data_IF_700517130237
#
_entry.id   IF_700517130237
#
_cell.length_a   1.000
_cell.length_b   1.000
_cell.length_c   1.000
_cell.angle_alpha   90.00
_cell.angle_beta   90.00
_cell.angle_gamma   90.00
#
_symmetry.space_group_name_H-M   'P 1'
#
loop_
_entity.id
_entity.type
_entity.pdbx_description
1 polymer ?
#
# COMPACT_ATOMS: atom_id res chain seq x y z
N UNK A 1 -5.12 10.81 20.51
CA UNK A 1 -3.49 10.84 20.97
C UNK A 1 -2.76 9.59 20.19
N UNK A 2 -4.03 8.61 19.32
CA UNK A 2 -3.03 7.56 18.36
C UNK A 2 -2.38 8.15 17.25
N UNK A 3 -2.65 9.04 16.60
CA UNK A 3 -2.23 9.79 15.55
C UNK A 3 -1.97 11.10 15.72
N UNK A 4 -1.29 11.03 16.82
CA UNK A 4 0.24 12.52 17.22
C UNK A 4 0.87 12.45 16.48
N UNK A 5 1.22 13.58 15.68
CA UNK A 5 2.38 13.55 15.11
C UNK A 5 3.41 14.81 15.80
N UNK A 6 3.25 14.89 16.92
CA UNK A 6 4.34 16.19 17.30
C UNK A 6 5.40 15.80 18.44
N UNK A 7 5.59 14.46 18.07
CA UNK A 7 7.10 13.86 18.63
C UNK A 7 7.52 13.17 17.68
N UNK A 8 8.54 12.33 18.31
CA UNK A 8 9.98 11.47 16.93
C UNK A 8 8.93 10.32 16.69
N UNK A 9 7.65 9.71 16.92
CA UNK A 9 6.93 8.68 16.63
C UNK A 9 5.89 9.03 16.78
N UNK A 10 4.40 8.14 15.96
CA UNK A 10 3.14 8.58 16.05
C UNK A 10 2.35 7.94 17.45
N UNK A 11 2.25 8.56 17.81
CA UNK A 11 1.40 8.10 19.62
C UNK A 11 1.36 9.07 20.45
N UNK A 12 0.96 8.47 21.48
CA UNK A 12 0.88 9.78 22.97
C UNK A 12 2.50 9.90 23.80
N UNK A 13 3.00 11.29 23.35
CA UNK A 13 4.39 11.74 23.25
C UNK A 13 3.86 11.97 24.95
N UNK A 14 4.91 12.39 25.91
CA UNK A 14 5.15 13.42 27.34
C UNK A 14 4.16 14.28 26.98
N UNK A 15 3.99 15.25 26.57
CA UNK A 15 3.46 16.79 26.11
C UNK A 15 1.40 16.11 26.12
N UNK A 16 1.40 15.03 25.36
CA UNK A 16 0.14 14.60 25.03
C UNK A 16 -0.39 14.22 26.28
N UNK A 17 0.52 13.68 26.79
CA UNK A 17 -0.18 12.69 28.22
C UNK A 17 -0.21 13.74 29.87
N UNK A 18 0.42 14.74 29.24
CA UNK A 18 0.95 15.21 30.90
C UNK A 18 0.34 17.08 30.59
N UNK A 19 0.23 17.22 29.28
CA UNK A 19 -0.63 18.88 29.27
C UNK A 19 -1.84 18.42 28.35
N UNK A 20 -1.97 17.88 26.96
CA UNK A 20 -3.21 17.86 26.30
C UNK A 20 -4.39 17.12 26.81
N UNK A 21 -4.19 16.26 28.10
CA UNK A 21 -4.66 15.16 27.84
C UNK A 21 -5.85 15.78 29.64
N UNK A 22 -4.71 16.66 30.55
CA UNK A 22 -5.57 17.80 31.15
C UNK A 22 -6.17 18.34 30.70
N UNK A 23 -5.57 19.09 29.50
CA UNK A 23 -6.36 20.12 28.80
C UNK A 23 -7.76 20.09 28.39
N UNK A 24 -7.95 18.35 27.97
CA UNK A 24 -9.02 18.27 27.29
C UNK A 24 -10.18 17.83 28.61
N UNK A 25 -10.05 17.53 29.77
CA UNK A 25 -10.04 17.28 30.93
C UNK A 25 -11.20 18.78 31.65
N UNK A 26 -9.92 19.76 31.09
CA UNK A 26 -10.33 20.83 31.81
C UNK A 26 -11.53 21.70 30.30
N UNK A 27 -11.33 21.73 29.52
CA UNK A 27 -12.09 21.72 28.48
C UNK A 27 -13.76 20.77 28.69
N UNK A 28 -13.52 20.07 28.88
CA UNK A 28 -14.91 19.04 28.92
C UNK A 28 -15.66 19.97 30.26
N UNK A 29 -15.00 19.75 31.74
CA UNK A 29 -15.50 20.63 32.39
C UNK A 29 -16.17 22.28 31.91
N UNK A 30 -15.27 23.10 31.33
CA UNK A 30 -15.70 24.32 30.95
C UNK A 30 -16.72 24.00 29.88
N UNK A 31 -17.08 22.58 29.42
CA UNK A 31 -18.38 22.76 28.27
C UNK A 31 -19.69 22.36 29.04
N UNK A 32 -19.44 21.79 30.11
CA UNK A 32 -20.72 21.27 30.91
C UNK A 32 -20.90 22.43 31.67
N UNK A 33 -20.29 23.38 32.51
CA UNK A 33 -20.43 24.52 32.86
C UNK A 33 -21.32 25.68 31.69
N UNK A 34 -20.75 25.70 30.81
CA UNK A 34 -21.41 26.26 29.37
C UNK A 34 -22.81 25.97 28.93
N UNK A 35 -23.06 24.48 28.81
CA UNK A 35 -24.41 23.83 28.96
C UNK A 35 -25.19 24.40 29.96
N UNK A 36 -24.75 24.16 31.00
CA UNK A 36 -25.74 24.66 32.43
C UNK A 36 -26.01 25.80 32.10
N UNK A 37 -25.21 27.03 32.03
CA UNK A 37 -25.52 28.67 31.36
C UNK A 37 -26.60 28.43 30.47
N UNK A 38 -26.57 27.88 29.58
CA UNK A 38 -27.13 28.16 28.27
C UNK A 38 -28.73 27.19 28.91
N UNK A 39 -28.91 26.00 29.43
CA UNK A 39 -30.21 25.81 29.64
C UNK A 39 -30.87 27.18 30.64
N UNK A 40 -29.86 27.57 31.77
CA UNK A 40 -30.86 28.72 32.51
C UNK A 40 -31.38 29.50 31.80
N UNK A 41 -30.05 30.00 30.75
CA UNK A 41 -30.79 31.06 29.97
C UNK A 41 -31.54 31.05 29.19
N UNK A 42 -32.24 29.79 28.25
CA UNK A 42 -33.11 29.42 27.58
C UNK A 42 -34.40 29.74 28.72
N UNK A 43 -34.28 28.89 29.72
CA UNK A 43 -35.78 29.38 31.02
C UNK A 43 -35.69 30.74 31.48
N UNK A 44 -34.87 31.33 31.14
CA UNK A 44 -34.78 32.75 32.02
C UNK A 44 -34.90 33.82 30.55
N UNK A 45 -35.21 33.36 28.93
CA UNK A 45 -35.60 34.18 28.11
C UNK A 45 -34.28 35.48 28.17
N UNK A 46 -33.24 34.86 28.33
CA UNK A 46 -31.69 35.83 27.76
C UNK A 46 -30.77 35.78 26.93
N UNK A 47 -30.48 35.71 25.84
CA UNK A 47 -30.04 35.47 25.01
C UNK A 47 -28.28 35.84 25.33
N UNK A 48 -28.35 36.94 25.77
CA UNK A 48 -26.75 37.34 26.29
C UNK A 48 -25.97 36.54 26.77
N UNK A 49 -26.40 35.83 28.02
CA UNK A 49 -25.02 34.63 28.65
C UNK A 49 -25.02 33.34 27.96
N UNK A 50 -26.16 32.86 26.96
CA UNK A 50 -25.11 32.18 25.62
C UNK A 50 -23.83 32.76 25.20
N UNK A 51 -23.78 34.00 24.59
CA UNK A 51 -23.24 34.45 23.81
C UNK A 51 -21.71 34.70 25.04
N UNK A 52 -21.64 35.13 25.88
CA UNK A 52 -20.50 35.05 26.88
C UNK A 52 -19.72 34.06 27.24
N UNK A 53 -20.90 32.78 27.57
CA UNK A 53 -20.37 31.62 27.37
C UNK A 53 -19.57 30.89 25.86
N UNK A 54 -20.39 31.40 25.08
CA UNK A 54 -19.66 30.81 23.76
C UNK A 54 -18.16 31.94 23.89
N UNK A 55 -18.01 32.59 23.95
CA UNK A 55 -16.82 33.41 23.54
C UNK A 55 -15.78 33.27 24.61
N UNK A 56 -15.94 32.45 26.10
CA UNK A 56 -15.08 32.55 26.90
C UNK A 56 -14.72 30.67 27.10
N UNK A 57 -15.58 29.66 26.23
CA UNK A 57 -15.01 28.47 25.84
C UNK A 57 -14.52 28.67 24.79
N UNK A 58 -14.30 29.94 23.67
CA UNK A 58 -13.35 30.11 22.52
C UNK A 58 -12.03 30.07 22.90
N UNK A 59 -12.21 31.82 24.19
CA UNK A 59 -10.88 31.92 24.86
C UNK A 59 -10.07 30.59 25.27
N UNK A 60 -11.18 29.60 26.14
CA UNK A 60 -10.40 28.80 26.96
C UNK A 60 -9.57 27.85 26.54
N UNK A 61 -10.27 27.12 24.90
CA UNK A 61 -10.20 26.16 23.87
C UNK A 61 -8.72 26.93 23.36
N UNK A 62 -8.59 28.30 23.35
CA UNK A 62 -6.89 28.57 22.42
C UNK A 62 -6.12 28.25 23.38
N UNK A 63 -6.73 28.90 24.83
CA UNK A 63 -4.99 29.18 25.89
C UNK A 63 -5.10 27.70 26.42
N UNK A 64 -5.88 26.95 26.88
CA UNK A 64 -5.89 25.74 27.56
C UNK A 64 -5.74 24.49 26.63
N UNK A 65 -6.41 24.76 25.08
CA UNK A 65 -5.66 23.35 24.24
C UNK A 65 -4.78 23.60 23.33
N UNK A 66 -4.64 24.85 23.37
CA UNK A 66 -3.48 25.06 22.29
C UNK A 66 -2.04 25.76 23.03
N UNK A 67 -2.06 26.54 23.41
CA UNK A 67 -0.94 27.57 23.97
C UNK A 67 -0.44 26.61 25.20
N UNK A 68 -0.92 26.14 26.22
CA UNK A 68 -0.71 25.85 27.33
C UNK A 68 0.52 24.23 26.99
N UNK A 69 -0.31 23.10 25.74
CA UNK A 69 0.76 22.35 25.63
C UNK A 69 2.19 22.54 24.72
N UNK A 70 1.78 23.54 23.95
CA UNK A 70 2.80 23.97 23.33
C UNK A 70 3.58 24.50 24.48
N UNK A 71 3.68 25.60 25.50
CA UNK A 71 4.85 26.14 26.55
C UNK A 71 5.25 25.00 26.90
N UNK A 72 4.46 23.72 27.57
CA UNK A 72 5.23 22.54 27.96
C UNK A 72 5.94 21.65 26.78
N UNK A 73 5.86 21.63 25.72
CA UNK A 73 6.54 20.81 24.63
C UNK A 73 7.78 21.86 24.67
N UNK A 74 7.80 22.70 24.50
CA UNK A 74 8.70 24.11 24.11
C UNK A 74 9.73 24.06 25.23
N UNK A 75 9.06 24.15 26.81
CA UNK A 75 10.03 24.73 27.77
C UNK A 75 10.14 23.11 28.76
N UNK A 76 9.80 21.96 28.82
CA UNK A 76 9.96 21.29 29.57
C UNK A 76 10.22 19.66 28.32
N UNK A 77 10.03 19.43 27.27
CA UNK A 77 10.34 18.37 26.54
C UNK A 77 11.19 18.84 25.71
N UNK A 78 11.40 19.74 25.12
CA UNK A 78 11.95 20.21 23.70
C UNK A 78 13.72 20.18 24.50
N UNK A 79 14.02 21.05 25.91
CA UNK A 79 14.93 20.72 26.07
C UNK A 79 15.76 19.43 26.77
N UNK A 80 15.13 18.72 27.24
CA UNK A 80 15.17 16.91 27.59
C UNK A 80 14.84 16.49 27.08
N UNK A 81 14.35 16.03 25.42
CA UNK A 81 13.45 15.03 24.97
C UNK A 81 13.78 13.90 24.96
N UNK A 82 15.15 13.14 24.85
CA UNK A 82 15.67 12.05 25.02
C UNK A 82 14.83 11.53 26.61
N UNK A 83 15.28 12.39 27.60
CA UNK A 83 14.67 11.65 28.74
C UNK A 83 13.42 11.82 29.03
N UNK A 84 12.55 12.72 29.02
CA UNK A 84 11.14 12.59 28.81
C UNK A 84 9.98 11.58 27.89
N UNK A 85 10.68 11.62 26.56
CA UNK A 85 10.23 10.97 25.28
C UNK A 85 10.75 9.46 25.54
N UNK A 86 11.72 9.18 25.91
CA UNK A 86 12.51 7.45 26.05
C UNK A 86 10.97 6.43 26.97
N UNK A 87 10.35 7.06 27.83
CA UNK A 87 9.45 6.10 28.02
C UNK A 87 8.29 5.63 27.37
N UNK A 88 8.16 6.80 26.73
CA UNK A 88 6.85 6.28 25.49
C UNK A 88 7.42 6.09 23.79
N UNK A 89 8.79 6.22 23.73
CA UNK A 89 9.18 5.25 23.24
C UNK A 89 9.66 3.82 22.97
N UNK A 90 10.35 3.54 24.51
CA UNK A 90 9.97 2.24 25.01
C UNK A 90 8.98 1.41 24.72
N UNK A 91 7.33 1.81 25.27
CA UNK A 91 6.06 1.32 25.34
C UNK A 91 5.87 1.56 23.26
N UNK A 92 5.96 2.24 22.25
CA UNK A 92 5.70 2.04 21.03
C UNK A 92 6.44 0.88 20.38
N UNK A 93 7.75 0.67 20.92
CA UNK A 93 8.13 -0.41 20.32
C UNK A 93 7.73 -1.63 21.00
N UNK A 94 7.93 -1.92 22.29
CA UNK A 94 6.94 -2.80 22.78
C UNK A 94 5.76 -3.20 21.95
N UNK A 95 4.67 -2.06 22.18
CA UNK A 95 3.58 -2.64 21.61
C UNK A 95 3.22 -2.89 20.02
N UNK A 96 4.17 -2.19 19.05
CA UNK A 96 4.42 -2.27 17.67
C UNK A 96 5.40 -3.91 17.85
N UNK A 97 5.99 -4.28 18.70
CA UNK A 97 6.59 -5.64 18.47
C UNK A 97 5.68 -6.62 19.01
N UNK A 98 4.72 -6.47 19.61
CA UNK A 98 3.59 -7.02 20.10
C UNK A 98 2.84 -7.17 19.32
N UNK A 99 1.97 -6.40 18.60
CA UNK A 99 1.07 -6.10 17.83
C UNK A 99 1.32 -7.09 16.36
N UNK A 100 2.88 -7.11 15.94
CA UNK A 100 3.30 -7.80 14.88
C UNK A 100 3.84 -9.30 15.38
N UNK A 101 3.77 -9.33 16.25
CA UNK A 101 4.46 -10.51 16.83
C UNK A 101 5.86 -10.86 16.82
N UNK A 102 6.46 -9.70 16.95
CA UNK A 102 8.11 -10.10 16.45
C UNK A 102 8.92 -10.49 17.64
N UNK A 103 8.53 -9.99 19.18
CA UNK A 103 8.57 -11.10 20.09
C UNK A 103 8.52 -12.26 20.13
N UNK A 104 8.12 -13.08 19.07
CA UNK A 104 7.83 -14.53 18.52
C UNK A 104 8.52 -14.94 17.49
N UNK A 105 9.27 -14.30 17.56
CA UNK A 105 10.54 -14.44 16.04
C UNK A 105 11.67 -15.53 16.27
N UNK A 106 12.06 -16.51 15.73
CA UNK A 106 12.74 -16.99 16.04
C UNK A 106 13.98 -16.71 15.39
N UNK A 107 15.04 -16.12 15.33
CA UNK A 107 16.25 -15.56 14.90
C UNK A 107 17.52 -16.97 14.23
N UNK A 108 17.28 -17.28 13.24
CA UNK A 108 18.40 -18.41 13.09
C UNK A 108 19.64 -17.86 12.12
N UNK A 109 20.38 -17.73 12.59
CA UNK A 109 22.02 -17.86 11.60
C UNK A 109 22.19 -17.95 10.59
N UNK A 110 21.97 -17.24 9.40
CA UNK A 110 22.26 -17.68 8.21
C UNK A 110 23.04 -17.92 7.51
N UNK A 111 24.58 -18.90 7.68
CA UNK A 111 25.47 -18.83 7.37
C UNK A 111 25.86 -18.82 5.83
N UNK A 112 26.52 -17.82 5.49
CA UNK A 112 26.95 -17.47 3.71
C UNK A 112 27.90 -19.05 3.37
N UNK A 113 27.36 -19.96 2.88
CA UNK A 113 27.49 -21.33 2.20
C UNK A 113 28.13 -21.06 1.29
N UNK A 114 29.28 -21.60 1.25
CA UNK A 114 31.00 -21.93 -0.29
C UNK A 114 29.01 -22.25 -1.08
N UNK A 115 30.04 -21.44 -2.80
CA UNK A 115 29.57 -22.29 -3.96
C UNK A 115 29.16 -23.55 -4.05
N UNK A 116 27.26 -24.37 -4.86
CA UNK A 116 27.42 -25.36 -4.63
C UNK A 116 28.58 -26.21 -5.91
N UNK A 117 28.90 -27.29 -5.30
CA UNK A 117 29.18 -28.20 -6.11
C UNK A 117 29.10 -28.55 -7.35
N UNK A 118 29.55 -29.24 -8.54
CA UNK A 118 28.67 -29.93 -9.51
C UNK A 118 27.44 -31.13 -9.17
N UNK A 119 28.06 -31.83 -8.12
CA UNK A 119 27.09 -32.90 -7.59
C UNK A 119 25.77 -32.18 -6.78
N UNK A 120 25.98 -31.10 -6.12
CA UNK A 120 24.11 -30.41 -5.88
C UNK A 120 23.91 -30.39 -6.90
N UNK A 121 24.74 -29.21 -8.57
CA UNK A 121 23.92 -28.73 -9.23
C UNK A 121 22.85 -29.75 -9.97
N UNK A 122 23.68 -31.56 -10.08
CA UNK A 122 23.06 -32.30 -10.70
C UNK A 122 22.10 -32.83 -9.84
N UNK A 123 22.14 -33.19 -8.51
CA UNK A 123 20.98 -33.24 -7.95
C UNK A 123 19.69 -32.49 -7.73
N UNK A 124 20.25 -31.25 -7.93
CA UNK A 124 18.94 -30.33 -7.62
C UNK A 124 18.53 -29.41 -9.32
N UNK A 125 18.38 -30.45 -10.35
CA UNK A 125 17.39 -30.31 -11.74
C UNK A 125 16.27 -29.29 -11.90
N UNK A 126 15.48 -29.91 -10.19
CA UNK A 126 13.90 -28.97 -10.69
C UNK A 126 14.42 -27.23 -9.96
N UNK A 127 15.69 -27.36 -9.35
CA UNK A 127 16.14 -25.75 -8.86
C UNK A 127 16.73 -25.17 -10.09
N UNK A 128 17.43 -25.94 -11.06
CA UNK A 128 18.55 -25.22 -11.80
C UNK A 128 17.48 -24.73 -12.99
N UNK A 129 16.61 -25.55 -13.32
CA UNK A 129 15.36 -25.24 -14.11
C UNK A 129 14.08 -24.41 -13.72
N UNK A 130 14.30 -23.90 -12.38
CA UNK A 130 13.33 -22.73 -12.33
C UNK A 130 14.54 -21.64 -11.96
N UNK A 131 16.26 -21.42 -11.48
CA UNK A 131 16.28 -20.26 -11.76
C UNK A 131 15.71 -18.98 -12.67
N UNK A 132 15.19 -18.17 -12.11
CA UNK A 132 14.87 -16.93 -12.88
C UNK A 132 15.88 -16.23 -13.42
N UNK A 133 15.62 -16.11 -14.52
CA UNK A 133 16.75 -15.05 -15.28
C UNK A 133 16.00 -14.21 -15.79
N UNK A 134 15.15 -14.12 -15.50
CA UNK A 134 14.04 -12.70 -16.21
C UNK A 134 13.44 -11.88 -14.87
N UNK A 135 13.77 -10.36 -15.00
CA UNK A 135 12.88 -9.84 -13.89
C UNK A 135 11.54 -9.10 -14.70
N UNK A 136 10.72 -8.78 -13.60
CA UNK A 136 9.56 -8.46 -14.38
C UNK A 136 9.28 -7.25 -14.89
N UNK A 137 10.03 -6.30 -14.20
CA UNK A 137 10.56 -5.04 -14.66
C UNK A 137 10.52 -5.30 -16.69
N UNK A 138 11.69 -5.09 -16.52
CA UNK A 138 12.35 -5.24 -18.13
C UNK A 138 11.56 -6.45 -19.32
N UNK A 139 10.83 -7.64 -18.48
CA UNK A 139 10.30 -8.25 -19.10
C UNK A 139 8.87 -7.65 -19.83
N UNK A 140 8.25 -7.11 -18.50
CA UNK A 140 7.12 -6.41 -19.28
C UNK A 140 7.17 -5.36 -20.32
N UNK A 141 7.83 -4.06 -20.45
CA UNK A 141 8.53 -3.49 -21.57
C UNK A 141 8.64 -4.48 -23.00
N UNK A 142 9.28 -5.56 -22.75
CA UNK A 142 10.07 -6.64 -23.67
C UNK A 142 8.86 -7.32 -24.26
N UNK A 143 7.67 -7.73 -23.45
CA UNK A 143 6.15 -8.08 -23.76
C UNK A 143 5.18 -6.83 -24.94
N UNK A 144 5.50 -5.94 -24.17
CA UNK A 144 4.75 -4.63 -24.95
C UNK A 144 5.26 -4.57 -25.91
N UNK A 145 6.81 -4.78 -25.99
CA UNK A 145 7.25 -4.35 -27.14
C UNK A 145 6.96 -5.47 -28.37
N UNK A 146 6.69 -6.55 -28.20
CA UNK A 146 7.00 -7.94 -28.82
C UNK A 146 5.57 -8.52 -29.14
N UNK A 147 4.79 -8.02 -28.07
CA UNK A 147 3.19 -9.10 -27.90
C UNK A 147 1.96 -7.67 -27.89
N UNK A 148 2.45 -6.25 -27.96
CA UNK A 148 1.83 -5.64 -28.59
C UNK A 148 0.90 -5.17 -30.01
N UNK A 149 0.60 -6.25 -29.91
CA UNK A 149 -0.30 -6.12 -31.78
C UNK A 149 -1.33 -5.30 -31.77
N UNK A 150 -1.90 -4.51 -31.36
CA UNK A 150 -2.52 -3.27 -31.05
C UNK A 150 -2.95 -2.17 -30.10
N UNK A 151 -2.42 -1.01 -30.59
CA UNK A 151 -2.32 0.14 -30.00
C UNK A 151 -3.55 -0.20 -28.65
N UNK A 152 -4.35 -0.63 -28.39
CA UNK A 152 -5.34 -0.56 -27.30
C UNK A 152 -5.04 -1.58 -26.28
N UNK A 153 -3.79 -2.73 -26.48
CA UNK A 153 -3.80 -3.96 -25.55
C UNK A 153 -2.58 -3.35 -25.04
N UNK A 154 -2.33 -3.70 -23.62
CA UNK A 154 -0.76 -3.60 -22.68
C UNK A 154 -0.77 -4.33 -21.95
N UNK A 155 0.26 -5.13 -21.75
CA UNK A 155 0.52 -5.40 -20.22
C UNK A 155 1.01 -4.68 -19.69
N UNK A 156 -0.06 -4.69 -18.29
CA UNK A 156 0.48 -3.99 -16.94
C UNK A 156 1.26 -4.28 -15.96
N UNK A 157 1.61 -5.43 -15.81
CA UNK A 157 2.59 -5.94 -14.67
C UNK A 157 3.07 -7.51 -15.21
N UNK A 158 3.99 -7.95 -14.47
CA UNK A 158 4.22 -9.71 -15.07
C UNK A 158 4.23 -9.99 -13.85
N UNK A 159 3.87 -11.21 -13.67
CA UNK A 159 3.54 -12.18 -12.18
C UNK A 159 4.44 -13.35 -12.92
N UNK A 160 5.15 -13.97 -11.64
CA UNK A 160 5.55 -14.96 -11.55
C UNK A 160 4.91 -16.18 -11.36
N UNK A 161 4.33 -17.88 -11.91
CA UNK A 161 3.95 -18.24 -11.34
C UNK A 161 4.53 -19.77 -11.55
N UNK A 162 4.11 -20.80 -11.32
CA UNK A 162 4.11 -22.48 -11.25
C UNK A 162 3.48 -23.07 -11.62
N UNK A 163 3.70 -23.84 -12.48
CA UNK A 163 2.70 -24.67 -13.24
C UNK A 163 3.13 -26.47 -13.65
N UNK A 164 2.56 -27.13 -14.08
CA UNK A 164 3.13 -28.50 -14.57
C UNK A 164 2.94 -28.34 -16.02
N UNK A 165 4.36 -28.63 -16.79
CA UNK A 165 4.42 -28.30 -18.16
C UNK A 165 5.04 -29.38 -18.65
N UNK A 166 4.48 -30.59 -19.47
CA UNK A 166 5.32 -31.54 -20.04
C UNK A 166 5.26 -32.76 -18.81
N UNK A 167 4.75 -32.51 -17.67
CA UNK A 167 4.92 -33.52 -16.42
C UNK A 167 5.97 -32.93 -15.17
N UNK A 168 6.57 -31.31 -16.00
CA UNK A 168 7.89 -31.17 -15.37
C UNK A 168 7.66 -30.35 -14.41
N UNK A 169 7.55 -29.37 -13.13
CA UNK A 169 7.61 -28.04 -12.28
C UNK A 169 8.03 -27.22 -12.71
N UNK A 170 7.72 -26.56 -13.56
CA UNK A 170 7.81 -25.29 -14.17
C UNK A 170 7.83 -23.54 -13.85
N UNK A 171 8.51 -22.83 -13.69
CA UNK A 171 8.19 -21.21 -13.37
C UNK A 171 7.94 -20.47 -14.10
N UNK A 172 7.33 -19.98 -14.87
CA UNK A 172 7.17 -19.20 -15.47
C UNK A 172 6.77 -17.47 -15.53
N UNK A 173 6.82 -17.13 -15.82
CA UNK A 173 5.88 -15.75 -16.18
C UNK A 173 5.19 -15.60 -16.78
N UNK A 174 4.14 -14.51 -16.63
CA UNK A 174 2.99 -14.32 -17.70
C UNK A 174 2.24 -13.31 -17.00
N UNK A 175 1.61 -12.72 -18.17
CA UNK A 175 1.24 -11.30 -18.14
C UNK A 175 0.08 -11.76 -18.81
N UNK A 176 -1.22 -10.82 -18.19
CA UNK A 176 -2.94 -10.84 -18.74
C UNK A 176 -2.34 -9.66 -19.93
N UNK A 177 -3.10 -9.73 -21.17
CA UNK A 177 -3.16 -8.74 -22.21
C UNK A 177 -4.64 -7.76 -21.77
N UNK A 178 -4.24 -6.72 -21.43
CA UNK A 178 -5.69 -5.77 -20.34
C UNK A 178 -5.83 -4.71 -21.83
N UNK A 179 -7.11 -4.89 -22.00
CA UNK A 179 -7.43 -3.40 -22.59
C UNK A 179 -6.96 -1.94 -21.68
N UNK A 180 -6.60 -1.35 -22.53
CA UNK A 180 -6.27 0.22 -22.31
C UNK A 180 -6.91 1.31 -23.38
N UNK A 181 -7.82 1.80 -22.64
CA UNK A 181 -9.10 3.00 -23.39
C UNK A 181 -8.19 3.43 -23.79
N UNK A 182 -7.95 4.38 -23.02
CA UNK A 182 -7.05 5.80 -22.78
C UNK A 182 -5.83 5.85 -24.18
N UNK A 183 -5.34 4.71 -24.50
CA UNK A 183 -4.38 4.43 -25.64
C UNK A 183 -5.10 4.59 -26.87
N UNK A 184 -6.37 4.43 -27.28
CA UNK A 184 -7.17 4.81 -28.64
C UNK A 184 -6.84 6.24 -28.44
N UNK A 185 -6.90 6.50 -30.03
CA UNK A 185 -6.99 8.07 -30.30
C UNK A 185 -8.10 8.87 -29.71
N UNK A 186 -7.50 9.81 -29.32
CA UNK A 186 -8.85 10.75 -28.72
C UNK A 186 -10.12 10.92 -29.19
N UNK A 187 -10.28 10.97 -30.59
CA UNK A 187 -11.58 10.66 -31.64
C UNK A 187 -12.36 9.52 -31.67
N UNK A 188 -11.47 8.27 -31.11
CA UNK A 188 -12.04 6.79 -30.93
C UNK A 188 -12.46 6.82 -29.73
N UNK A 189 -11.91 7.62 -28.72
CA UNK A 189 -12.49 7.20 -27.37
C UNK A 189 -14.45 8.03 -26.82
N UNK A 190 -15.00 7.57 -27.75
CA UNK A 190 -16.20 7.46 -27.72
C UNK A 190 -16.70 6.29 -27.17
N UNK A 191 -17.99 6.95 -26.21
CA UNK A 191 -18.97 6.23 -25.72
C UNK A 191 -19.42 4.51 -25.90
N UNK A 192 -19.86 4.95 -27.50
CA UNK A 192 -19.87 3.11 -28.08
C UNK A 192 -18.53 2.71 -28.06
N UNK A 193 -17.53 3.35 -28.49
CA UNK A 193 -16.16 2.71 -28.47
C UNK A 193 -16.14 1.62 -27.40
N UNK A 194 -16.16 2.40 -26.10
CA UNK A 194 -15.12 2.53 -24.62
C UNK A 194 -16.31 1.39 -24.03
N UNK A 195 -17.59 1.19 -24.78
CA UNK A 195 -18.68 0.17 -23.59
C UNK A 195 -19.34 -0.60 -24.75
N UNK A 196 -19.35 -0.85 -25.95
CA UNK A 196 -20.09 -1.81 -27.11
C UNK A 196 -19.01 -2.30 -28.00
N UNK A 197 -17.83 -1.56 -28.32
CA UNK A 197 -16.53 -2.13 -28.98
C UNK A 197 -15.01 -2.82 -28.33
N UNK A 198 -14.70 -1.89 -27.75
CA UNK A 198 -13.64 -2.48 -26.86
C UNK A 198 -13.77 -2.52 -25.18
N UNK A 199 -14.21 -3.98 -25.11
CA UNK A 199 -15.03 -4.37 -23.81
C UNK A 199 -13.99 -5.34 -22.89
N UNK A 200 -13.10 -5.80 -23.57
CA UNK A 200 -12.71 -6.73 -22.70
C UNK A 200 -10.92 -6.57 -23.14
N UNK A 201 -9.81 -7.03 -22.18
CA UNK A 201 -8.88 -7.45 -22.74
C UNK A 201 -8.73 -9.01 -23.40
N UNK A 202 -7.52 -9.56 -24.24
CA UNK A 202 -7.24 -10.51 -25.13
C UNK A 202 -6.47 -11.45 -24.79
N UNK A 203 -6.21 -12.50 -24.28
CA UNK A 203 -5.10 -13.40 -24.15
C UNK A 203 -4.29 -13.03 -23.08
N UNK A 204 -3.08 -13.52 -22.91
CA UNK A 204 -1.68 -13.19 -22.48
C UNK A 204 -0.64 -13.82 -22.88
N UNK A 205 0.39 -13.36 -22.51
CA UNK A 205 2.06 -14.05 -22.92
C UNK A 205 2.71 -15.04 -21.69
N UNK A 206 3.44 -15.87 -21.99
CA UNK A 206 3.77 -16.75 -21.01
C UNK A 206 5.26 -16.89 -21.29
N UNK A 207 6.03 -16.93 -20.85
CA UNK A 207 7.27 -17.59 -20.84
C UNK A 207 7.96 -17.95 -19.78
N UNK A 208 9.00 -18.86 -19.67
CA UNK A 208 9.62 -19.64 -18.54
C UNK A 208 10.52 -18.68 -18.35
N UNK A 209 10.77 -18.81 -17.14
CA UNK A 209 11.59 -17.83 -16.26
C UNK A 209 13.38 -17.68 -17.15
N UNK A 210 13.74 -19.23 -17.11
CA UNK A 210 15.23 -19.51 -17.48
C UNK A 210 15.78 -19.93 -18.79
N UNK A 211 14.35 -18.97 -19.66
CA UNK A 211 14.73 -19.72 -21.16
C UNK A 211 14.78 -18.26 -22.05
N UNK A 212 15.87 -18.43 -22.73
CA UNK A 212 16.06 -16.49 -23.78
C UNK A 212 16.56 -17.66 -25.06
N UNK A 213 16.00 -16.79 -26.38
CA UNK A 213 16.22 -16.80 -27.17
C UNK A 213 17.40 -16.73 -28.10
N UNK A 214 18.15 -17.27 -29.46
CA UNK A 214 19.47 -16.21 -29.45
C UNK A 214 19.53 -14.70 -29.66
N UNK A 215 18.52 -14.17 -29.74
CA UNK A 215 18.67 -12.63 -29.99
C UNK A 215 18.80 -11.75 -28.62
N UNK A 216 18.45 -12.75 -27.24
CA UNK A 216 18.43 -12.42 -25.88
C UNK A 216 16.80 -12.12 -25.51
N UNK A 217 15.77 -12.43 -26.46
CA UNK A 217 14.44 -12.50 -26.13
C UNK A 217 13.85 -13.46 -24.96
N UNK A 218 12.63 -13.39 -24.57
CA UNK A 218 11.91 -14.68 -23.56
C UNK A 218 11.41 -15.47 -24.56
N UNK A 219 11.47 -16.75 -24.13
CA UNK A 219 10.83 -17.88 -25.07
C UNK A 219 9.47 -17.59 -24.96
N UNK A 220 8.54 -17.54 -26.11
CA UNK A 220 6.56 -17.24 -25.43
C UNK A 220 6.41 -18.97 -25.89
N UNK A 221 5.78 -19.37 -24.70
CA UNK A 221 5.03 -20.75 -24.49
C UNK A 221 3.60 -20.21 -25.11
N UNK A 222 3.04 -19.15 -25.10
CA UNK A 222 1.79 -18.44 -25.43
C UNK A 222 2.06 -16.98 -25.76
N UNK A 223 1.40 -16.89 -26.92
CA UNK A 223 1.86 -15.26 -27.75
C UNK A 223 0.67 -15.23 -28.73
N UNK A 224 0.76 -13.88 -29.56
CA UNK A 224 -0.10 -13.29 -30.42
C UNK A 224 -1.54 -13.34 -29.87
N UNK A 225 -2.36 -12.53 -30.85
CA UNK A 225 -3.63 -12.22 -30.83
C UNK A 225 -4.18 -13.19 -32.04
N UNK A 226 -5.05 -13.73 -32.40
CA UNK A 226 -5.79 -14.89 -30.97
C UNK A 226 -4.28 -15.19 -30.47
N UNK A 227 -4.26 -15.89 -28.89
CA UNK A 227 -3.37 -16.35 -28.57
C UNK A 227 -3.03 -17.58 -28.62
N UNK A 228 -1.67 -18.29 -29.15
CA UNK A 228 -1.21 -19.76 -29.91
C UNK A 228 -0.19 -19.73 -29.03
N UNK A 229 -0.32 -21.08 -28.95
CA UNK A 229 1.05 -21.62 -28.62
C UNK A 229 1.27 -23.04 -27.68
N UNK A 230 2.11 -23.25 -27.00
CA UNK A 230 2.15 -24.73 -26.31
C UNK A 230 0.69 -25.13 -25.10
N UNK A 231 0.04 -24.30 -24.96
CA UNK A 231 -1.26 -23.78 -23.92
C UNK A 231 -2.36 -23.65 -25.08
N UNK A 232 -3.62 -24.43 -24.85
CA UNK A 232 -4.97 -24.15 -25.20
C UNK A 232 -5.41 -23.10 -24.40
N UNK A 233 -5.48 -21.56 -24.74
CA UNK A 233 -6.22 -20.69 -23.89
C UNK A 233 -7.84 -20.56 -24.95
N UNK A 234 -9.39 -21.46 -23.98
CA UNK A 234 -10.38 -21.99 -24.31
C UNK A 234 -11.17 -20.10 -24.33
N UNK A 235 -10.66 -19.24 -23.22
CA UNK A 235 -11.63 -18.18 -23.18
C UNK A 235 -10.85 -17.50 -22.80
N UNK A 236 -9.87 -16.62 -23.91
CA UNK A 236 -8.91 -15.39 -23.61
C UNK A 236 -9.80 -13.97 -23.09
N UNK A 237 -11.02 -14.34 -23.00
CA UNK A 237 -11.37 -12.55 -22.97
C UNK A 237 -11.12 -12.19 -21.42
N UNK A 238 -10.77 -11.07 -21.26
CA UNK A 238 -10.58 -10.36 -19.93
C UNK A 238 -11.65 -9.39 -19.54
N UNK A 239 -12.39 -9.08 -18.76
CA UNK A 239 -13.65 -8.36 -18.46
C UNK A 239 -12.93 -7.72 -17.13
N UNK A 240 -12.36 -7.96 -16.31
CA UNK A 240 -11.77 -7.70 -15.25
C UNK A 240 -10.35 -8.10 -15.01
N UNK A 241 -9.48 -7.13 -15.16
CA UNK A 241 -8.32 -6.78 -14.74
C UNK A 241 -7.79 -5.19 -14.10
N UNK A 242 -6.50 -5.39 -13.88
CA UNK A 242 -6.10 -4.55 -12.73
C UNK A 242 -5.85 -3.00 -13.61
N UNK A 243 -6.59 -2.76 -14.97
CA UNK A 243 -6.32 -1.53 -15.73
C UNK A 243 -8.21 -1.15 -15.78
N UNK A 244 -9.03 -2.36 -15.60
CA UNK A 244 -9.70 -1.86 -15.58
C UNK A 244 -10.71 -0.93 -14.12
N UNK A 245 -10.77 -0.15 -14.70
CA UNK A 245 -11.62 1.23 -13.07
C UNK A 245 -12.78 1.60 -13.75
N UNK A 246 -13.32 1.58 -14.84
CA UNK A 246 -14.95 2.26 -15.33
C UNK A 246 -15.94 0.99 -15.77
N UNK A 247 -16.86 0.69 -14.35
CA UNK A 247 -17.72 0.11 -14.55
C UNK A 247 -19.36 0.76 -13.99
#
# INVERSE_FOLDING_TARGET
LVFSTRGVIFGASYADMHAKLPAQWILLAVVLICMGVFVVSVLRRNLRWPLYSIGGWIVAAIIVGGIFPAVVQRFQVEPNELARERPYIEYNIQFTREAFALDRVEEQPFPAEEAPSLQDVAQNEVTINNIRLWDSRPLKDTYNHVQSIRLYYDFHDVDTDRYIIDGEYRQVMLSARELSAERLPVQAQTWVNRKLQFTHGYGLALSPVNEVTAEGLPVLLVKDIPPVGDFNVERPEIYFGEKTNDY
#
